data_IF_610450841620
#
_entry.id   IF_610450841620
#
_cell.length_a   1.000
_cell.length_b   1.000
_cell.length_c   1.000
_cell.angle_alpha   90.00
_cell.angle_beta   90.00
_cell.angle_gamma   90.00
#
_symmetry.space_group_name_H-M   'P 1'
#
loop_
_entity.id
_entity.type
_entity.pdbx_description
1 polymer ?
#
# COMPACT_ATOMS: atom_id res chain seq x y z
N UNK A 1 35.15 -20.34 33.34
CA UNK A 1 33.77 -20.92 33.28
C UNK A 1 32.77 -20.68 34.10
N UNK A 2 31.67 -20.02 33.75
CA UNK A 2 30.79 -19.54 34.47
C UNK A 2 29.44 -20.73 34.12
N UNK A 3 29.24 -20.86 35.20
CA UNK A 3 28.05 -21.87 35.18
C UNK A 3 26.66 -21.29 35.51
N UNK A 4 26.12 -21.07 34.36
CA UNK A 4 24.71 -20.51 33.91
C UNK A 4 23.38 -21.45 34.81
N UNK A 5 22.89 -20.66 35.97
CA UNK A 5 21.65 -21.68 36.51
C UNK A 5 20.35 -20.85 36.15
N UNK A 6 19.41 -21.80 36.15
CA UNK A 6 17.82 -21.62 36.33
C UNK A 6 17.19 -21.78 37.02
N UNK A 7 16.43 -20.83 37.92
CA UNK A 7 15.12 -21.22 39.02
C UNK A 7 14.23 -21.17 38.17
N UNK A 8 13.64 -22.88 38.98
CA UNK A 8 11.94 -22.39 38.82
C UNK A 8 12.01 -22.27 39.82
N UNK A 9 10.52 -21.72 39.69
CA UNK A 9 9.36 -20.79 40.78
C UNK A 9 8.51 -22.24 40.94
N UNK A 10 8.95 -22.88 42.52
CA UNK A 10 7.48 -23.89 42.51
C UNK A 10 6.37 -23.46 42.77
N UNK A 11 6.35 -22.07 43.52
CA UNK A 11 4.58 -21.64 44.00
C UNK A 11 4.29 -21.02 42.50
N UNK A 12 4.79 -21.49 41.33
CA UNK A 12 3.92 -20.32 40.09
C UNK A 12 2.95 -21.00 39.86
N UNK A 13 1.44 -20.12 40.10
CA UNK A 13 0.16 -20.64 39.91
C UNK A 13 -0.06 -20.54 38.49
N UNK A 14 -0.72 -21.72 38.09
CA UNK A 14 -0.81 -21.69 36.16
C UNK A 14 -1.82 -20.62 35.80
N UNK A 15 -1.16 -19.84 34.51
CA UNK A 15 -2.28 -18.96 34.47
C UNK A 15 -3.20 -19.34 33.34
N UNK A 16 -4.36 -18.83 33.11
CA UNK A 16 -4.94 -19.40 32.72
C UNK A 16 -4.51 -18.69 30.87
N UNK A 17 -5.32 -18.93 29.14
CA UNK A 17 -4.61 -18.52 28.47
C UNK A 17 -4.60 -17.19 28.22
N UNK A 18 -5.76 -16.17 28.85
CA UNK A 18 -5.94 -14.68 28.52
C UNK A 18 -4.69 -13.88 29.51
N UNK A 19 -4.10 -14.74 30.64
CA UNK A 19 -3.50 -14.28 31.36
C UNK A 19 -2.16 -14.04 31.12
N UNK A 20 -1.84 -15.54 30.47
CA UNK A 20 -0.67 -15.54 29.31
C UNK A 20 -0.46 -14.41 28.21
N UNK A 21 -1.07 -14.23 27.75
CA UNK A 21 -1.23 -12.82 26.73
C UNK A 21 -0.82 -11.50 27.33
N UNK A 22 -1.85 -11.54 28.51
CA UNK A 22 -1.59 -10.11 29.17
C UNK A 22 0.19 -10.03 30.02
N UNK A 23 0.62 -10.37 30.10
CA UNK A 23 1.90 -10.91 30.71
C UNK A 23 2.92 -11.27 29.69
N UNK A 24 2.72 -11.14 28.30
CA UNK A 24 3.28 -11.67 27.66
C UNK A 24 3.35 -10.25 26.98
N UNK A 25 2.66 -9.41 26.71
CA UNK A 25 2.07 -7.91 26.17
C UNK A 25 2.79 -7.27 27.38
N UNK A 26 2.88 -7.52 28.63
CA UNK A 26 3.44 -6.46 29.51
C UNK A 26 5.34 -6.66 29.93
N UNK A 27 5.57 -7.35 29.40
CA UNK A 27 7.16 -8.16 29.44
C UNK A 27 7.98 -6.80 28.90
N UNK A 28 8.70 -6.20 30.19
CA UNK A 28 9.75 -5.47 29.66
C UNK A 28 11.27 -5.89 28.60
N UNK A 29 11.66 -7.30 29.11
CA UNK A 29 12.05 -8.20 27.58
C UNK A 29 11.33 -8.26 26.74
N UNK A 30 11.79 -7.50 25.39
CA UNK A 30 11.18 -7.79 24.04
C UNK A 30 11.34 -9.16 23.82
N UNK A 31 9.94 -10.28 23.69
CA UNK A 31 9.76 -10.99 23.19
C UNK A 31 9.56 -11.28 22.04
N UNK A 32 10.51 -10.21 21.21
CA UNK A 32 10.03 -10.78 19.60
C UNK A 32 10.79 -11.94 18.73
N UNK A 33 9.97 -12.37 17.85
CA UNK A 33 10.67 -13.19 17.81
C UNK A 33 12.30 -12.99 16.40
N UNK A 34 12.13 -12.06 16.90
CA UNK A 34 13.39 -10.69 15.89
C UNK A 34 14.23 -11.40 16.54
N UNK A 35 14.44 -11.45 18.12
CA UNK A 35 15.76 -11.49 18.95
C UNK A 35 16.11 -12.92 19.00
N UNK A 36 15.78 -13.69 18.68
CA UNK A 36 15.98 -15.29 19.17
C UNK A 36 16.16 -15.56 18.03
N UNK A 37 16.72 -15.07 17.04
CA UNK A 37 17.95 -15.21 15.74
C UNK A 37 18.76 -14.53 15.56
N UNK A 38 19.89 -14.65 15.47
CA UNK A 38 20.78 -13.44 14.55
C UNK A 38 20.37 -12.81 13.59
N UNK A 39 20.27 -11.68 12.89
CA UNK A 39 19.91 -10.94 12.03
C UNK A 39 20.20 -11.59 10.85
N UNK A 40 21.35 -11.56 10.75
CA UNK A 40 22.25 -12.82 9.65
C UNK A 40 21.94 -14.33 8.99
N UNK A 41 21.20 -14.92 10.30
CA UNK A 41 20.38 -16.25 10.19
C UNK A 41 18.88 -16.28 9.83
N UNK A 42 18.64 -14.54 9.22
CA UNK A 42 17.02 -14.86 9.05
C UNK A 42 17.13 -14.60 7.76
N UNK A 43 16.75 -16.14 6.77
CA UNK A 43 16.39 -15.72 4.93
C UNK A 43 15.81 -14.28 4.69
N UNK A 44 14.96 -13.60 5.49
CA UNK A 44 14.10 -12.71 4.68
C UNK A 44 14.76 -11.09 5.29
N UNK A 45 16.02 -10.80 5.38
CA UNK A 45 16.39 -9.60 6.06
C UNK A 45 16.05 -8.58 4.93
N UNK A 46 15.96 -8.57 4.01
CA UNK A 46 15.55 -7.93 2.87
C UNK A 46 14.27 -7.77 2.27
N UNK A 47 13.38 -8.79 3.03
CA UNK A 47 12.06 -8.84 2.63
C UNK A 47 11.02 -8.95 3.86
N UNK A 48 11.67 -8.35 5.19
CA UNK A 48 11.27 -7.79 6.65
C UNK A 48 10.43 -6.46 6.34
N UNK A 49 9.05 -7.04 6.67
CA UNK A 49 7.86 -5.26 6.80
C UNK A 49 8.68 -4.89 8.05
N UNK A 50 9.19 -3.16 7.56
CA UNK A 50 9.37 -2.76 9.14
C UNK A 50 8.22 -1.81 8.94
N UNK A 51 8.61 -0.57 10.00
CA UNK A 51 7.70 0.19 10.51
C UNK A 51 7.67 1.55 9.43
N UNK A 52 8.56 1.53 8.30
CA UNK A 52 9.08 2.07 7.52
C UNK A 52 7.55 2.05 6.13
N UNK A 53 7.62 0.84 5.70
CA UNK A 53 6.46 0.11 5.11
C UNK A 53 5.15 0.60 5.54
N UNK A 54 4.84 0.68 7.12
CA UNK A 54 3.63 1.01 7.69
C UNK A 54 3.47 2.09 8.12
N UNK A 55 4.28 3.45 7.06
CA UNK A 55 4.23 4.80 7.43
C UNK A 55 3.19 5.06 6.45
N UNK A 56 2.25 6.33 7.28
CA UNK A 56 1.35 6.58 6.25
C UNK A 56 2.19 7.81 4.90
N UNK A 57 1.31 7.54 4.30
CA UNK A 57 1.79 7.33 2.57
C UNK A 57 2.81 5.97 1.79
N UNK A 58 3.49 5.62 2.52
CA UNK A 58 4.43 4.26 2.46
C UNK A 58 3.82 3.85 1.36
N UNK A 59 2.38 3.22 1.28
CA UNK A 59 2.01 2.69 0.04
C UNK A 59 1.87 3.07 -0.95
N UNK A 60 1.51 4.51 -0.97
CA UNK A 60 1.55 5.83 -2.14
C UNK A 60 2.99 5.47 -2.65
N UNK A 61 3.66 6.13 -1.47
CA UNK A 61 5.50 5.82 -2.26
C UNK A 61 5.82 5.32 -2.58
N UNK A 62 5.46 3.55 -2.27
CA UNK A 62 5.96 2.46 -3.31
C UNK A 62 5.22 2.61 -4.47
N UNK A 63 4.04 2.72 -4.55
CA UNK A 63 3.23 2.68 -6.08
C UNK A 63 4.12 3.63 -6.83
N UNK A 64 4.23 4.77 -6.17
CA UNK A 64 4.91 5.70 -7.39
C UNK A 64 6.48 6.10 -7.51
N UNK A 65 6.99 4.59 -6.82
CA UNK A 65 8.54 4.49 -6.99
C UNK A 65 8.45 3.30 -8.16
N UNK A 66 7.35 2.38 -8.12
CA UNK A 66 7.46 1.18 -9.44
C UNK A 66 7.74 2.35 -10.68
N UNK A 67 8.76 1.54 -11.38
CA UNK A 67 9.40 2.34 -12.65
C UNK A 67 8.37 1.10 -13.81
N UNK A 68 7.34 1.33 -13.42
CA UNK A 68 6.30 0.26 -14.59
C UNK A 68 5.66 1.89 -15.54
N UNK A 69 5.99 1.71 -16.16
CA UNK A 69 6.68 2.97 -17.67
C UNK A 69 4.86 2.40 -17.76
N UNK A 70 3.93 1.48 -18.11
CA UNK A 70 2.89 1.39 -18.75
C UNK A 70 1.54 1.16 -17.58
N UNK A 71 1.73 1.83 -16.86
CA UNK A 71 0.39 2.48 -15.64
C UNK A 71 -0.70 3.14 -16.87
N UNK A 72 -1.23 2.45 -17.61
CA UNK A 72 -2.36 2.82 -18.29
C UNK A 72 -3.62 3.56 -17.64
N UNK A 73 -2.76 5.07 -17.01
CA UNK A 73 -4.30 5.88 -16.85
C UNK A 73 -5.38 6.01 -17.71
N UNK A 74 -6.21 5.76 -17.82
CA UNK A 74 -7.32 6.41 -18.53
C UNK A 74 -7.31 7.73 -18.58
N UNK A 75 -6.91 8.16 -19.37
CA UNK A 75 -6.64 10.11 -19.43
C UNK A 75 -8.19 10.56 -19.61
N UNK A 76 -8.65 10.42 -18.64
CA UNK A 76 -9.96 11.08 -18.66
C UNK A 76 -9.30 12.80 -18.68
N UNK A 77 -9.42 13.39 -19.81
CA UNK A 77 -8.79 14.39 -20.51
C UNK A 77 -10.53 15.25 -19.44
N UNK A 78 -10.61 15.83 -19.02
CA UNK A 78 -11.82 16.74 -18.71
C UNK A 78 -11.38 17.80 -20.74
N UNK A 79 -12.20 17.18 -21.41
CA UNK A 79 -11.76 18.02 -22.73
C UNK A 79 -12.00 19.51 -22.17
N UNK A 80 -10.87 20.41 -22.64
CA UNK A 80 -10.45 21.71 -22.18
C UNK A 80 -11.80 22.46 -22.61
N UNK A 81 -12.78 21.90 -23.45
CA UNK A 81 -13.54 22.71 -23.93
C UNK A 81 -14.99 21.24 -23.76
N UNK A 82 -15.31 21.67 -22.15
CA UNK A 82 -16.61 20.32 -22.34
C UNK A 82 -18.06 21.35 -22.10
N UNK A 83 -18.53 21.48 -22.65
CA UNK A 83 -20.15 21.93 -23.01
C UNK A 83 -20.88 22.11 -24.22
N UNK A 84 -21.97 22.92 -24.94
CA UNK A 84 -22.90 23.05 -25.68
C UNK A 84 -21.89 23.39 -26.78
N UNK A 85 -22.18 23.14 -27.93
CA UNK A 85 -21.52 23.60 -28.75
C UNK A 85 -22.28 23.86 -30.30
N UNK A 86 -22.63 25.06 -31.11
CA UNK A 86 -23.55 25.11 -32.14
C UNK A 86 -22.98 24.38 -33.03
N UNK A 87 -24.04 23.77 -33.53
CA UNK A 87 -24.25 23.47 -35.08
C UNK A 87 -24.14 24.44 -35.55
N UNK A 88 -23.16 24.74 -36.72
CA UNK A 88 -23.07 25.65 -37.75
C UNK A 88 -23.72 25.17 -38.99
N UNK A 89 -23.34 23.85 -39.60
CA UNK A 89 -23.76 23.10 -40.74
C UNK A 89 -24.07 21.95 -40.40
N UNK A 90 -24.84 21.05 -41.57
CA UNK A 90 -25.05 19.85 -41.58
C UNK A 90 -25.01 19.32 -43.00
N UNK A 91 -24.00 18.85 -43.70
CA UNK A 91 -23.87 18.04 -44.79
C UNK A 91 -23.51 16.53 -45.53
N UNK A 92 -24.11 16.44 -46.18
CA UNK A 92 -23.41 14.73 -46.93
C UNK A 92 -22.40 14.46 -47.84
N UNK A 93 -21.64 13.69 -46.60
CA UNK A 93 -20.29 13.84 -47.66
C UNK A 93 -20.78 12.94 -49.07
N UNK A 94 -19.25 13.06 -50.03
CA UNK A 94 -19.16 12.04 -50.89
C UNK A 94 -20.01 10.61 -50.87
N UNK A 95 -19.36 10.05 -49.55
CA UNK A 95 -19.60 8.66 -49.18
C UNK A 95 -20.63 8.44 -48.87
N UNK A 96 -22.04 9.65 -48.78
CA UNK A 96 -23.50 9.71 -48.15
C UNK A 96 -23.50 9.39 -46.07
N UNK A 97 -22.44 9.54 -46.12
CA UNK A 97 -22.02 9.81 -44.28
C UNK A 97 -22.80 11.54 -44.41
N UNK A 98 -23.31 11.68 -42.78
CA UNK A 98 -24.20 13.19 -42.55
C UNK A 98 -22.44 13.49 -41.72
N UNK A 99 -21.85 14.84 -42.06
CA UNK A 99 -20.70 15.57 -41.18
C UNK A 99 -21.69 16.68 -40.63
N UNK A 100 -21.33 16.97 -39.39
CA UNK A 100 -21.49 18.06 -38.61
C UNK A 100 -20.26 18.76 -38.54
N UNK A 101 -20.32 20.35 -39.09
CA UNK A 101 -19.39 21.31 -38.23
C UNK A 101 -20.08 21.77 -37.25
N UNK A 102 -19.00 22.26 -36.72
CA UNK A 102 -19.37 22.85 -35.20
C UNK A 102 -18.86 24.20 -34.56
N UNK A 103 -18.85 24.65 -34.05
CA UNK A 103 -18.35 26.20 -33.04
C UNK A 103 -17.30 25.52 -32.21
N UNK A 104 -16.41 25.91 -32.26
CA UNK A 104 -15.45 25.20 -31.08
C UNK A 104 -15.49 26.13 -29.70
N UNK A 105 -16.26 26.98 -29.77
CA UNK A 105 -16.54 27.85 -28.42
C UNK A 105 -17.75 27.34 -27.72
N UNK A 106 -17.94 27.16 -26.60
CA UNK A 106 -18.69 26.57 -25.72
C UNK A 106 -19.71 27.86 -25.18
N UNK A 107 -21.02 27.29 -25.20
CA UNK A 107 -22.48 28.25 -24.82
C UNK A 107 -22.90 27.75 -23.26
#
# INVERSE_FOLDING_TARGET
MTIATLTIDPGAAALTPNEHVAAINSATAAIDRADSVDPAARPIQAGEITVAELASAAAKGNLDALADVDRGYVQTRPVAASGDFKVIALKRTAVGLVEVEYDDVPV
#
